data_IF_779194303738
#
_entry.id   IF_779194303738
#
_cell.length_a   1.000
_cell.length_b   1.000
_cell.length_c   1.000
_cell.angle_alpha   90.00
_cell.angle_beta   90.00
_cell.angle_gamma   90.00
#
_symmetry.space_group_name_H-M   'P 1'
#
loop_
_entity.id
_entity.type
_entity.pdbx_description
1 polymer ?
#
# COMPACT_ATOMS: atom_id res chain seq x y z
N UNK A 1 -9.00 4.35 6.80
CA UNK A 1 -8.42 4.36 5.69
C UNK A 1 -7.67 6.18 5.43
N UNK A 2 -8.49 6.63 5.45
CA UNK A 2 -8.48 8.02 5.21
C UNK A 2 -7.39 8.66 6.35
N UNK A 3 -7.58 8.29 7.52
CA UNK A 3 -7.13 9.42 8.41
C UNK A 3 -5.55 9.48 8.42
N UNK A 4 -5.31 7.70 8.45
CA UNK A 4 -3.75 6.42 7.79
C UNK A 4 -2.69 7.35 6.83
N UNK A 5 -4.00 7.82 5.71
CA UNK A 5 -3.55 8.13 4.22
C UNK A 5 -2.85 9.48 4.47
N UNK A 6 -3.82 10.34 5.10
CA UNK A 6 -3.37 11.93 5.69
C UNK A 6 -2.12 11.70 6.39
N UNK A 7 -2.04 10.84 7.20
CA UNK A 7 -0.72 10.82 8.32
C UNK A 7 0.41 10.43 7.41
N UNK A 8 0.39 9.38 6.45
CA UNK A 8 1.48 9.44 5.61
C UNK A 8 1.92 10.13 4.44
N UNK A 9 1.17 11.16 4.40
CA UNK A 9 1.62 12.54 3.61
C UNK A 9 3.01 13.26 4.27
N UNK A 10 2.78 12.98 5.62
CA UNK A 10 3.79 13.84 6.25
C UNK A 10 4.59 13.24 6.48
N UNK A 11 5.14 12.18 6.46
CA UNK A 11 6.32 11.07 6.93
C UNK A 11 7.11 11.21 5.64
N UNK A 12 8.66 11.13 6.16
CA UNK A 12 9.54 11.66 5.14
C UNK A 12 10.63 10.49 5.15
N UNK A 13 10.25 9.34 5.81
CA UNK A 13 10.94 8.19 6.05
C UNK A 13 10.40 6.81 5.39
N UNK A 14 11.00 5.76 5.12
CA UNK A 14 10.39 4.52 4.57
C UNK A 14 9.37 3.55 6.02
N UNK A 15 8.12 4.04 5.66
CA UNK A 15 7.29 3.49 6.75
C UNK A 15 6.51 2.15 6.47
N UNK A 16 6.81 0.77 7.84
CA UNK A 16 5.97 -0.10 7.12
C UNK A 16 4.57 -0.16 7.97
N UNK A 17 2.98 0.07 7.36
CA UNK A 17 2.38 -0.51 7.75
C UNK A 17 1.67 -1.80 7.77
N UNK A 18 1.27 -2.61 9.54
CA UNK A 18 0.83 -3.60 9.60
C UNK A 18 -0.27 -3.78 10.28
N UNK A 19 -1.90 -4.62 9.50
CA UNK A 19 -2.78 -4.84 9.77
C UNK A 19 -3.29 -5.47 9.15
N UNK A 20 -4.54 -5.73 8.82
CA UNK A 20 -5.62 -6.73 7.86
C UNK A 20 -6.65 -6.35 6.95
N UNK A 21 -7.29 -7.27 6.19
CA UNK A 21 -7.98 -6.97 5.34
C UNK A 21 -9.16 -7.01 5.69
N UNK A 22 -10.16 -5.67 5.36
CA UNK A 22 -10.08 -4.87 3.88
C UNK A 22 -9.20 -3.82 4.17
N UNK A 23 -9.24 -3.58 5.32
CA UNK A 23 -8.50 -1.87 5.85
C UNK A 23 -7.23 -1.51 5.21
N UNK A 24 -6.50 -2.81 4.85
CA UNK A 24 -4.75 -2.71 4.31
C UNK A 24 -4.94 -2.28 3.08
N UNK A 25 -6.14 -3.27 2.30
CA UNK A 25 -6.14 -3.10 0.76
C UNK A 25 -7.06 -1.60 0.43
N UNK A 26 -7.84 -1.66 0.72
CA UNK A 26 -8.22 0.17 1.01
C UNK A 26 -7.73 1.40 1.29
N UNK A 27 -6.76 1.07 1.92
CA UNK A 27 -5.65 1.91 2.19
C UNK A 27 -4.86 2.43 1.07
N UNK A 28 -4.41 1.17 0.66
CA UNK A 28 -3.46 1.23 -0.54
C UNK A 28 -4.00 1.63 -1.70
N UNK A 29 -5.39 1.13 -2.05
CA UNK A 29 -6.51 1.85 -3.17
C UNK A 29 -6.96 3.35 -2.80
N UNK A 30 -6.64 3.88 -1.76
CA UNK A 30 -7.29 5.41 -1.43
C UNK A 30 -5.90 5.98 -2.38
N UNK A 31 -4.80 5.84 -1.63
CA UNK A 31 -3.27 6.02 -1.87
C UNK A 31 -2.81 6.22 -3.20
N UNK A 32 -3.20 5.45 -3.82
CA UNK A 32 -2.67 4.99 -5.76
C UNK A 32 -4.44 5.40 -6.22
N UNK A 33 -5.15 5.10 -5.84
CA UNK A 33 -6.59 6.37 -7.16
C UNK A 33 -6.75 7.23 -6.78
N UNK A 34 -7.27 7.80 -5.40
CA UNK A 34 -7.94 8.57 -4.38
C UNK A 34 -9.23 7.73 -5.00
N UNK A 35 -9.47 6.54 -4.88
CA UNK A 35 -10.76 6.10 -4.47
C UNK A 35 -10.54 4.63 -3.50
N UNK A 36 -10.98 4.36 -2.27
CA UNK A 36 -10.51 2.66 -1.49
C UNK A 36 -11.44 1.30 -2.55
N UNK A 37 -12.38 1.37 -3.00
CA UNK A 37 -13.39 0.90 -4.01
C UNK A 37 -12.47 0.06 -4.93
N UNK A 38 -11.07 0.85 -6.20
CA UNK A 38 -10.37 0.53 -6.82
C UNK A 38 -9.51 -0.12 -6.14
N UNK A 39 -9.61 -1.99 -6.33
CA UNK A 39 -8.57 -2.10 -5.87
C UNK A 39 -7.58 -1.81 -6.83
N UNK A 40 -6.20 -2.32 -6.00
CA UNK A 40 -4.85 -1.67 -6.97
C UNK A 40 -3.96 -2.84 -7.07
N UNK A 41 -4.34 -4.44 -5.95
CA UNK A 41 -3.63 -5.27 -5.61
C UNK A 41 -4.70 -6.19 -4.80
N UNK A 42 -4.33 -7.42 -5.43
CA UNK A 42 -4.63 -9.13 -4.39
C UNK A 42 -3.92 -9.13 -3.42
N UNK A 43 -4.14 -8.65 -2.48
CA UNK A 43 -3.22 -8.92 -1.25
C UNK A 43 -3.65 -10.18 -0.55
N UNK A 44 -2.03 -10.85 -0.04
CA UNK A 44 -2.08 -12.57 0.27
C UNK A 44 -1.55 -12.53 1.87
N UNK A 45 -2.29 -13.61 2.48
CA UNK A 45 -1.32 -13.61 3.54
C UNK A 45 0.02 -13.50 3.89
N UNK A 46 0.93 -13.21 4.62
CA UNK A 46 1.74 -12.75 4.75
C UNK A 46 2.79 -11.62 3.53
N UNK A 47 1.96 -11.31 2.81
CA UNK A 47 2.14 -10.55 1.47
C UNK A 47 2.63 -9.10 1.89
N UNK A 48 3.76 -7.87 0.85
CA UNK A 48 4.19 -7.17 1.18
C UNK A 48 3.49 -6.21 -0.14
N UNK A 49 3.14 -5.19 0.02
CA UNK A 49 2.74 -4.11 -1.07
C UNK A 49 3.73 -3.08 -0.69
N UNK A 50 4.74 -2.41 -1.51
CA UNK A 50 5.46 -1.15 -1.40
C UNK A 50 5.06 -0.25 -2.92
N UNK A 51 4.47 0.88 -2.14
CA UNK A 51 4.12 1.92 -3.03
C UNK A 51 5.17 3.16 -2.65
N UNK A 52 5.61 4.05 -3.78
CA UNK A 52 6.55 4.88 -3.88
C UNK A 52 5.46 6.25 -4.41
N UNK A 53 6.29 7.19 -3.93
CA UNK A 53 5.81 8.52 -4.68
C UNK A 53 6.62 8.50 -5.61
N UNK A 54 6.06 8.94 -7.32
CA UNK A 54 6.80 9.47 -8.27
C UNK A 54 7.14 11.13 -7.76
N UNK A 55 7.68 11.80 -8.99
CA UNK A 55 8.40 13.05 -9.08
C UNK A 55 6.96 13.82 -8.66
N UNK A 56 5.35 13.46 -9.22
CA UNK A 56 4.49 14.21 -9.27
C UNK A 56 3.98 14.19 -7.42
N UNK A 57 4.62 13.35 -6.80
CA UNK A 57 4.02 13.19 -5.21
C UNK A 57 2.86 12.21 -5.54
N UNK A 58 2.66 11.45 -6.42
CA UNK A 58 1.63 10.54 -7.02
C UNK A 58 1.96 8.92 -6.21
N UNK A 59 1.19 8.62 -5.46
CA UNK A 59 1.55 7.07 -5.12
C UNK A 59 1.13 5.76 -6.27
N UNK A 60 2.32 5.00 -6.56
CA UNK A 60 2.12 4.20 -7.66
C UNK A 60 2.74 2.80 -6.60
N UNK A 61 2.39 1.34 -6.91
CA UNK A 61 2.85 0.45 -6.87
C UNK A 61 3.33 0.09 -7.14
N UNK A 62 4.83 0.22 -6.13
CA UNK A 62 6.53 -0.05 -6.66
C UNK A 62 6.89 -1.24 -7.13
N UNK A 63 6.35 -2.47 -5.85
CA UNK A 63 6.16 -3.91 -6.18
C UNK A 63 5.51 -4.60 -4.87
N UNK A 64 5.53 -5.98 -5.34
CA UNK A 64 4.57 -6.94 -4.08
C UNK A 64 5.74 -8.19 -4.08
N UNK A 65 5.64 -8.79 -2.58
CA UNK A 65 6.13 -9.79 -2.80
C UNK A 65 5.38 -10.29 -1.51
N UNK A 66 4.78 -12.18 -1.84
CA UNK A 66 4.29 -12.81 -1.65
C UNK A 66 4.71 -14.22 -0.99
N UNK A 67 4.82 -14.91 0.23
CA UNK A 67 5.22 -15.76 0.72
C UNK A 67 5.77 -16.64 -0.65
N UNK A 68 4.73 -16.89 -1.58
CA UNK A 68 4.79 -18.44 -2.43
C UNK A 68 5.71 -18.12 -3.50
N UNK A 69 6.67 -16.82 -3.19
CA UNK A 69 7.65 -16.79 -4.67
C UNK A 69 8.82 -16.53 -3.75
N UNK A 70 9.03 -16.45 -3.10
CA UNK A 70 10.46 -16.52 -1.58
C UNK A 70 11.34 -17.97 -1.94
N UNK A 71 12.32 -17.82 -2.01
CA UNK A 71 12.95 -19.28 -1.86
C UNK A 71 12.91 -20.05 -0.33
N UNK A 72 12.60 -21.11 -0.73
CA UNK A 72 12.60 -22.61 1.06
C UNK A 72 14.21 -22.76 1.49
#
# INVERSE_FOLDING_TARGET
PSKIASEIQDLSDGTMIVGHLPHLGKLASLLVTDNPEKGVARFQQGGILCLEQDNEAKWAVAWMIVPQILPQ
#
